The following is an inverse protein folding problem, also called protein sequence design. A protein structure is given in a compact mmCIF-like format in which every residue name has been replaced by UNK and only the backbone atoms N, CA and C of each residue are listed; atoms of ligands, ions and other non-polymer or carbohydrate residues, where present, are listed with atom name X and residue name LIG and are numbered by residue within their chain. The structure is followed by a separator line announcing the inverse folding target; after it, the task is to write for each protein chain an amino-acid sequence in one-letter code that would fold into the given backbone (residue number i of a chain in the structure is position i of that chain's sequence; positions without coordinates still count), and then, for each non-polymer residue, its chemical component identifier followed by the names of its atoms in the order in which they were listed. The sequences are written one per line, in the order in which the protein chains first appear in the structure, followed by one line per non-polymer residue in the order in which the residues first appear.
data_IF_612782545997
#
_entry.id   IF_612782545997
#
_cell.length_a   1.000
_cell.length_b   1.000
_cell.length_c   1.000
_cell.angle_alpha   90.00
_cell.angle_beta   90.00
_cell.angle_gamma   90.00
#
_symmetry.space_group_name_H-M   'P 1'
#
loop_
_entity.id
_entity.type
_entity.pdbx_description
1 polymer ?
#
# COMPACT_ATOMS: atom_id res chain seq x y z
N UNK A 1 29.75 69.59 -2.67
CA UNK A 1 31.50 68.69 -2.89
C UNK A 1 31.24 67.73 -1.74
N UNK A 2 30.54 66.67 -1.71
CA UNK A 2 31.42 65.55 -2.85
C UNK A 2 31.80 64.47 -0.85
N UNK A 3 30.96 63.58 -0.61
CA UNK A 3 31.67 62.84 0.29
C UNK A 3 31.90 61.56 -0.95
N UNK A 4 33.18 60.69 -0.24
CA UNK A 4 32.76 59.11 -0.70
C UNK A 4 33.33 58.62 0.40
N UNK A 5 33.07 57.11 0.94
CA UNK A 5 32.78 55.82 0.13
C UNK A 5 32.34 54.90 1.35
N UNK A 6 31.12 54.17 1.07
CA UNK A 6 31.12 53.56 1.96
C UNK A 6 31.42 52.08 0.97
N UNK A 7 32.13 51.11 1.31
CA UNK A 7 32.50 50.12 0.94
C UNK A 7 31.34 48.94 1.01
N UNK A 8 30.55 48.67 -0.10
CA UNK A 8 29.79 47.22 0.57
C UNK A 8 30.64 46.32 -0.07
N UNK A 9 30.80 45.40 0.91
CA UNK A 9 30.99 44.21 1.15
C UNK A 9 30.24 43.00 0.04
N UNK A 10 29.82 43.24 -0.79
CA UNK A 10 29.02 41.64 -1.18
C UNK A 10 29.52 40.48 -1.17
N UNK A 11 29.12 39.74 -0.36
CA UNK A 11 28.83 38.69 0.11
C UNK A 11 27.97 37.33 -1.05
N UNK A 12 28.90 36.92 -2.02
CA UNK A 12 28.90 36.73 -2.97
C UNK A 12 28.11 34.46 -2.25
N UNK A 13 26.72 34.67 -2.36
CA UNK A 13 25.88 33.45 -1.88
C UNK A 13 26.32 32.66 -3.05
N UNK A 14 27.01 31.51 -2.98
CA UNK A 14 27.40 30.76 -3.58
C UNK A 14 25.88 29.53 -3.70
N UNK A 15 25.25 29.40 -5.24
CA UNK A 15 24.18 28.57 -5.39
C UNK A 15 25.21 27.18 -5.27
N UNK A 16 23.78 26.57 -4.59
CA UNK A 16 24.05 25.25 -3.74
C UNK A 16 24.14 24.35 -5.36
N UNK A 17 25.09 23.04 -5.46
CA UNK A 17 25.81 22.55 -6.24
C UNK A 17 24.00 21.46 -6.68
N UNK A 18 23.80 21.46 -7.52
CA UNK A 18 22.50 21.01 -8.29
C UNK A 18 22.91 19.18 -7.86
N UNK A 19 22.93 18.22 -7.11
CA UNK A 19 22.86 16.63 -7.26
C UNK A 19 22.28 16.21 -8.69
N UNK A 20 22.91 15.57 -9.13
CA UNK A 20 22.54 15.09 -10.57
C UNK A 20 21.52 13.82 -9.85
N UNK A 21 20.40 13.69 -10.54
CA UNK A 21 19.29 12.83 -10.60
C UNK A 21 19.62 11.84 -10.61
N UNK A 22 19.98 10.68 -9.80
CA UNK A 22 20.44 9.15 -10.45
C UNK A 22 19.69 8.93 -11.86
N UNK A 23 19.90 8.62 -12.79
CA UNK A 23 19.53 8.36 -13.73
C UNK A 23 18.89 7.06 -13.35
N UNK A 24 17.69 6.47 -13.34
CA UNK A 24 16.81 5.26 -13.16
C UNK A 24 17.16 3.83 -14.08
N UNK A 25 18.29 3.23 -13.45
CA UNK A 25 18.53 2.14 -14.58
C UNK A 25 17.78 1.14 -15.31
N UNK A 26 18.02 1.14 -16.45
CA UNK A 26 17.00 0.21 -17.20
C UNK A 26 16.26 -0.77 -16.66
N UNK A 27 14.84 -1.06 -16.45
CA UNK A 27 13.84 -1.46 -15.93
C UNK A 27 14.01 -2.86 -16.73
N UNK A 28 14.74 -4.09 -16.59
CA UNK A 28 14.28 -5.56 -17.03
C UNK A 28 12.92 -5.87 -16.82
N UNK A 29 12.10 -5.58 -18.30
CA UNK A 29 10.99 -5.92 -17.94
C UNK A 29 10.36 -7.45 -17.35
N UNK A 30 9.96 -7.37 -16.17
CA UNK A 30 9.46 -8.16 -15.76
C UNK A 30 8.38 -8.96 -16.70
N UNK A 31 9.30 -10.31 -17.25
CA UNK A 31 8.37 -11.56 -17.61
C UNK A 31 6.83 -12.15 -17.01
N UNK A 32 5.67 -11.61 -17.84
CA UNK A 32 4.29 -11.82 -17.78
C UNK A 32 4.15 -13.45 -17.56
N UNK A 33 3.87 -13.63 -16.14
CA UNK A 33 2.89 -15.01 -15.42
C UNK A 33 2.16 -15.64 -16.85
N UNK A 34 2.81 -17.21 -17.09
CA UNK A 34 1.79 -17.91 -18.89
C UNK A 34 0.77 -18.19 -17.44
N UNK A 35 0.02 -18.76 -18.42
CA UNK A 35 -1.04 -19.80 -18.02
C UNK A 35 -0.91 -20.65 -16.80
N UNK A 36 0.23 -21.15 -16.86
CA UNK A 36 0.88 -22.53 -16.58
C UNK A 36 0.97 -22.22 -15.11
N UNK A 37 2.14 -20.83 -15.02
CA UNK A 37 2.39 -20.63 -13.29
C UNK A 37 1.40 -19.70 -13.33
N UNK A 38 -0.20 -19.29 -13.38
CA UNK A 38 -1.13 -18.58 -12.61
C UNK A 38 -1.65 -19.62 -11.98
N UNK A 39 -2.01 -21.33 -12.71
CA UNK A 39 -2.19 -22.24 -12.83
C UNK A 39 -1.74 -22.77 -11.36
N UNK A 40 0.10 -22.82 -11.71
CA UNK A 40 0.58 -23.41 -9.86
C UNK A 40 0.78 -22.60 -9.38
N UNK A 41 0.14 -21.19 -9.04
CA UNK A 41 0.01 -19.96 -8.58
C UNK A 41 -1.04 -20.50 -7.56
N UNK A 42 -1.98 -21.38 -7.48
CA UNK A 42 -3.32 -21.64 -6.93
C UNK A 42 -2.97 -22.02 -5.74
N UNK A 43 -3.36 -21.96 -4.41
CA UNK A 43 -2.79 -22.13 -3.19
C UNK A 43 -1.55 -21.65 -2.49
N UNK A 44 -0.61 -20.96 -3.38
CA UNK A 44 0.36 -20.12 -3.17
C UNK A 44 -0.15 -19.07 -2.25
N UNK A 45 0.79 -19.17 -1.46
CA UNK A 45 0.84 -17.81 -0.34
C UNK A 45 2.08 -16.51 -0.96
N UNK A 46 1.70 -15.16 -0.36
CA UNK A 46 3.03 -14.19 -0.39
C UNK A 46 3.43 -13.61 0.95
N UNK A 47 4.58 -13.47 1.14
CA UNK A 47 5.44 -12.77 2.62
C UNK A 47 4.55 -11.76 2.21
N UNK A 48 4.53 -11.46 3.47
CA UNK A 48 4.25 -10.16 4.48
C UNK A 48 5.61 -8.89 3.74
N UNK A 49 5.51 -8.08 3.49
CA UNK A 49 6.01 -6.85 3.56
C UNK A 49 5.91 -6.02 4.78
N UNK A 50 6.75 -6.15 5.78
CA UNK A 50 7.19 -5.70 7.00
C UNK A 50 7.90 -4.90 7.24
N UNK A 51 7.83 -3.77 8.92
CA UNK A 51 9.21 -3.15 8.77
C UNK A 51 9.31 -2.80 10.23
N UNK A 52 10.20 -2.60 10.99
CA UNK A 52 10.27 -1.99 12.28
C UNK A 52 9.52 -1.12 12.83
N UNK A 53 9.01 -0.32 12.06
CA UNK A 53 8.15 0.82 12.15
C UNK A 53 7.26 1.37 10.84
N UNK A 54 5.46 0.72 11.25
CA UNK A 54 4.94 1.16 10.48
C UNK A 54 3.99 2.53 10.59
N UNK A 55 3.77 3.24 9.63
CA UNK A 55 2.85 4.20 9.91
C UNK A 55 1.58 3.58 8.98
N UNK A 56 1.44 2.84 8.29
CA UNK A 56 0.20 1.93 7.50
C UNK A 56 0.86 0.86 7.41
N UNK A 57 0.00 -0.36 7.83
CA UNK A 57 -0.30 -1.46 7.53
C UNK A 57 -1.42 -1.82 6.20
N UNK A 58 -1.17 -1.83 4.86
CA UNK A 58 -1.91 -2.21 4.19
C UNK A 58 -2.41 -3.37 4.10
N UNK A 59 -3.69 -3.81 3.93
CA UNK A 59 -4.23 -5.27 4.16
C UNK A 59 -5.13 -5.62 2.78
N UNK A 60 -4.79 -5.59 1.74
CA UNK A 60 -5.73 -6.50 0.75
C UNK A 60 -6.44 -7.53 0.88
N UNK A 61 -7.01 -8.38 0.18
CA UNK A 61 -8.21 -9.77 0.90
C UNK A 61 -7.51 -11.02 0.97
N UNK A 62 -6.96 -11.06 -0.38
CA UNK A 62 -5.74 -12.71 -0.43
C UNK A 62 -5.27 -12.24 -1.85
N UNK A 63 -4.23 -12.65 -2.12
CA UNK A 63 -3.14 -12.86 -3.30
C UNK A 63 -4.18 -13.31 -4.24
N UNK A 64 -4.60 -12.27 -5.86
CA UNK A 64 -4.74 -12.42 -7.22
C UNK A 64 -3.49 -14.07 -7.44
N UNK A 65 -4.16 -14.66 -8.12
CA UNK A 65 -3.40 -15.45 -9.00
C UNK A 65 -1.91 -14.91 -9.70
N UNK A 66 -1.98 -14.17 -10.06
CA UNK A 66 -0.96 -13.04 -10.53
C UNK A 66 -0.08 -12.80 -9.62
N UNK A 67 -0.60 -12.05 -8.89
CA UNK A 67 0.46 -11.47 -7.13
C UNK A 67 1.10 -12.65 -6.75
N UNK A 68 0.29 -13.96 -6.83
CA UNK A 68 1.23 -15.11 -6.24
C UNK A 68 2.18 -16.09 -7.18
N UNK A 69 1.98 -15.61 -8.52
CA UNK A 69 2.64 -16.21 -9.80
C UNK A 69 4.03 -15.55 -9.62
N UNK A 70 3.91 -13.98 -9.28
CA UNK A 70 5.26 -13.13 -9.13
C UNK A 70 5.74 -12.84 -7.66
N UNK A 71 5.05 -13.41 -6.82
CA UNK A 71 5.44 -13.11 -5.30
C UNK A 71 5.65 -11.94 -4.65
N UNK A 72 4.41 -10.71 -5.52
CA UNK A 72 4.39 -9.30 -5.52
C UNK A 72 3.23 -8.89 -5.36
N UNK A 73 2.71 -8.25 -4.25
CA UNK A 73 1.20 -7.55 -3.76
C UNK A 73 0.60 -6.58 -4.96
N UNK A 74 -0.35 -6.87 -5.27
CA UNK A 74 -1.24 -6.26 -6.03
C UNK A 74 -0.61 -6.34 -7.45
N UNK A 75 -0.01 -7.13 -7.70
CA UNK A 75 1.15 -7.17 -9.39
C UNK A 75 0.09 -7.17 -10.59
N UNK A 76 -1.35 -7.85 -10.32
CA UNK A 76 -2.00 -7.87 -11.87
C UNK A 76 -1.75 -6.26 -12.51
N UNK A 77 -1.74 -6.45 -13.81
CA UNK A 77 -1.79 -5.53 -14.87
C UNK A 77 -3.52 -4.65 -14.55
N UNK A 78 -3.74 -3.55 -13.59
CA UNK A 78 -5.17 -2.83 -13.78
C UNK A 78 -5.35 -2.57 -12.69
N UNK A 79 -4.87 -3.37 -12.04
CA UNK A 79 -4.98 -3.24 -9.86
C UNK A 79 -4.48 -1.59 -10.20
N UNK A 80 -5.05 -0.89 -9.01
CA UNK A 80 -5.24 0.03 -8.98
C UNK A 80 -4.07 0.78 -8.02
N UNK A 81 -3.83 -0.25 -6.96
CA UNK A 81 -3.45 0.17 -5.53
C UNK A 81 -1.73 1.14 -5.77
N UNK A 82 -0.81 0.61 -6.26
CA UNK A 82 0.19 1.39 -6.65
C UNK A 82 0.27 2.34 -7.38
N UNK A 83 -1.12 2.95 -8.40
CA UNK A 83 -0.99 4.23 -8.54
C UNK A 83 -1.76 5.15 -7.03
N UNK A 84 -2.61 4.27 -7.17
CA UNK A 84 -3.28 5.04 -5.89
C UNK A 84 -2.50 5.52 -4.67
N UNK A 85 -1.57 4.63 -4.07
CA UNK A 85 -0.26 4.99 -3.34
C UNK A 85 0.14 6.47 -3.74
N UNK A 86 0.97 6.08 -5.17
CA UNK A 86 1.27 7.13 -5.74
C UNK A 86 1.09 8.78 -5.88
N UNK A 87 -0.73 8.84 -6.12
CA UNK A 87 -1.18 10.05 -6.32
C UNK A 87 -2.26 10.44 -5.30
N UNK A 88 -2.10 9.60 -4.43
CA UNK A 88 -2.15 9.69 -2.45
C UNK A 88 -1.08 10.54 -1.66
N UNK A 89 0.16 10.29 -2.23
CA UNK A 89 1.00 10.84 -1.73
C UNK A 89 1.94 10.16 -0.42
N UNK A 90 1.86 8.44 -0.74
CA UNK A 90 2.34 7.99 0.39
C UNK A 90 3.82 7.31 -0.32
N UNK A 91 3.83 7.95 -1.66
CA UNK A 91 5.18 7.64 -2.40
C UNK A 91 6.17 8.34 -3.14
N UNK A 92 6.93 8.53 -3.40
CA UNK A 92 7.65 10.08 -4.03
C UNK A 92 7.46 9.67 -5.67
N UNK A 93 7.16 8.92 -6.14
CA UNK A 93 7.19 7.98 -7.65
C UNK A 93 6.39 7.14 -7.14
N UNK A 94 5.55 6.85 -8.75
CA UNK A 94 5.38 5.20 -9.03
C UNK A 94 6.12 4.02 -8.59
N UNK A 95 5.86 3.49 -7.56
CA UNK A 95 6.63 1.79 -7.38
C UNK A 95 6.17 0.73 -8.60
N UNK A 96 6.59 0.35 -8.86
CA UNK A 96 6.51 -1.13 -9.63
C UNK A 96 6.14 -2.45 -8.75
N UNK A 97 5.25 -3.65 -8.25
CA UNK A 97 5.13 -4.16 -7.37
C UNK A 97 6.39 -5.12 -7.26
N UNK A 98 7.42 -5.11 -7.60
CA UNK A 98 8.51 -5.88 -7.76
C UNK A 98 9.44 -4.53 -6.25
N UNK A 99 9.45 -3.46 -6.36
CA UNK A 99 10.36 -2.86 -5.58
C UNK A 99 9.22 -2.47 -4.45
N UNK A 100 8.22 -3.54 -3.75
CA UNK A 100 7.58 -3.61 -2.62
C UNK A 100 9.09 -3.06 -1.53
N UNK A 101 9.84 -3.79 -1.67
CA UNK A 101 10.44 -4.38 -0.33
C UNK A 101 11.48 -2.99 0.13
N UNK A 102 10.83 -1.56 -0.92
CA UNK A 102 11.32 -0.38 -0.44
C UNK A 102 10.23 0.48 0.33
N UNK A 103 8.98 -0.15 0.70
CA UNK A 103 7.90 0.59 1.21
C UNK A 103 8.49 0.09 3.04
N UNK A 104 8.94 -0.26 3.74
CA UNK A 104 9.19 -0.37 4.75
C UNK A 104 10.13 0.94 5.58
N UNK A 105 11.04 1.45 4.28
CA UNK A 105 11.57 2.27 4.76
C UNK A 105 11.51 3.92 4.41
N UNK A 106 9.37 3.82 4.23
CA UNK A 106 8.46 4.54 4.02
C UNK A 106 7.51 4.69 5.09
N UNK A 107 7.61 4.01 5.76
CA UNK A 107 7.09 3.21 7.16
C UNK A 107 5.87 2.94 6.47
N UNK A 108 5.77 2.28 5.31
CA UNK A 108 4.45 1.30 4.50
C UNK A 108 4.75 -0.11 4.76
N UNK A 109 3.60 -0.87 5.21
CA UNK A 109 3.77 -2.45 4.76
C UNK A 109 2.70 -2.75 4.42
N UNK A 110 2.29 -4.33 3.75
CA UNK A 110 1.33 -5.08 2.98
C UNK A 110 1.15 -6.14 3.30
N UNK A 111 -0.10 -6.77 3.57
CA UNK A 111 -0.73 -7.85 4.18
C UNK A 111 -1.44 -8.35 3.37
N UNK A 112 -2.22 -9.44 3.53
CA UNK A 112 -3.46 -9.67 3.06
C UNK A 112 -4.43 -10.52 4.17
N UNK A 113 -6.17 -10.19 4.15
CA UNK A 113 -6.71 -10.96 5.32
C UNK A 113 -6.78 -12.12 5.38
N UNK A 114 -6.62 -13.06 3.80
CA UNK A 114 -5.99 -14.43 3.89
C UNK A 114 -4.55 -14.81 3.03
N UNK A 115 -4.51 -15.55 3.57
CA UNK A 115 -3.03 -15.78 2.97
C UNK A 115 -2.57 -16.87 1.66
N UNK A 116 -4.21 -17.60 1.41
CA UNK A 116 -4.09 -18.51 0.47
C UNK A 116 -4.38 -17.52 -1.13
N UNK A 117 -3.70 -18.15 -2.52
CA UNK A 117 -4.15 -17.28 -3.29
C UNK A 117 -5.40 -18.08 -3.60
N UNK A 118 -6.19 -16.86 -4.90
CA UNK A 118 -7.51 -17.55 -5.35
C UNK A 118 -7.78 -16.93 -6.93
N UNK A 119 -7.98 -17.15 -7.34
CA UNK A 119 -8.59 -16.18 -8.26
C UNK A 119 -9.19 -15.21 -8.47
N UNK A 120 -10.60 -15.33 -7.73
CA UNK A 120 -11.21 -14.27 -7.09
C UNK A 120 -11.52 -14.17 -5.57
N UNK A 121 -11.42 -13.04 -5.18
CA UNK A 121 -11.71 -12.66 -3.28
C UNK A 121 -12.74 -13.68 -3.23
N UNK A 122 -14.04 -13.72 -4.08
CA UNK A 122 -16.02 -14.17 -4.02
C UNK A 122 -15.23 -15.69 -3.66
N UNK A 123 -14.51 -16.16 -4.06
CA UNK A 123 -13.83 -18.09 -3.67
C UNK A 123 -13.76 -18.30 -2.10
N UNK A 124 -13.29 -16.74 -1.60
CA UNK A 124 -12.99 -17.14 0.01
C UNK A 124 -14.60 -17.42 1.25
N UNK A 125 -14.60 -18.17 1.74
CA UNK A 125 -15.72 -18.92 2.83
C UNK A 125 -15.44 -17.51 3.82
N UNK A 126 -16.48 -17.63 4.54
CA UNK A 126 -16.62 -16.55 5.60
C UNK A 126 -15.79 -17.04 6.60
N UNK A 127 -15.89 -18.35 6.48
CA UNK A 127 -14.55 -19.09 7.64
C UNK A 127 -13.19 -18.62 7.53
N UNK A 128 -12.65 -18.56 6.05
CA UNK A 128 -11.59 -17.88 6.04
C UNK A 128 -11.21 -16.75 5.95
N UNK A 129 -12.26 -16.36 6.23
CA UNK A 129 -12.14 -14.73 6.18
C UNK A 129 -12.32 -14.19 7.61
N UNK A 130 -12.90 -15.13 8.67
CA UNK A 130 -13.09 -14.95 10.06
C UNK A 130 -11.30 -15.33 11.00
N UNK A 131 -10.95 -16.61 10.49
CA UNK A 131 -10.46 -17.04 10.84
C UNK A 131 -8.29 -16.21 10.40
N UNK A 132 -9.14 -15.20 9.10
CA UNK A 132 -7.63 -14.00 8.68
C UNK A 132 -7.80 -12.73 9.11
N UNK A 133 -9.20 -12.63 9.82
CA UNK A 133 -9.47 -11.59 10.85
C UNK A 133 -8.25 -11.89 12.18
N UNK A 134 -8.75 -13.17 12.72
CA UNK A 134 -8.21 -13.63 13.91
C UNK A 134 -6.39 -13.54 13.83
N UNK A 135 -5.98 -13.68 12.29
CA UNK A 135 -4.37 -13.93 12.34
C UNK A 135 -3.56 -11.99 12.39
N UNK A 136 -4.65 -11.76 11.73
CA UNK A 136 -4.38 -9.90 11.54
C UNK A 136 -4.73 -9.17 12.51
N UNK A 137 -5.29 -9.71 13.66
CA UNK A 137 -5.23 -9.25 14.90
C UNK A 137 -3.88 -9.86 15.66
N UNK A 138 -3.55 -11.11 15.71
CA UNK A 138 -2.29 -10.94 16.35
C UNK A 138 -0.96 -10.54 15.03
N UNK A 139 -0.71 -10.23 14.04
CA UNK A 139 -0.29 -9.61 13.43
C UNK A 139 -0.23 -8.09 13.91
N UNK A 140 -1.04 -7.42 13.90
CA UNK A 140 -1.62 -5.78 14.63
C UNK A 140 -1.04 -5.60 15.74
N UNK A 141 -1.62 -6.59 16.49
CA UNK A 141 -0.50 -6.61 17.84
C UNK A 141 0.94 -6.67 18.10
N UNK A 142 1.67 -7.44 17.09
CA UNK A 142 2.98 -7.80 17.27
C UNK A 142 3.82 -6.47 16.67
N UNK A 143 3.33 -6.40 15.05
CA UNK A 143 4.03 -4.92 14.44
C UNK A 143 3.17 -3.69 14.94
N UNK A 144 2.93 -3.72 15.71
CA UNK A 144 2.28 -2.26 16.58
C UNK A 144 2.09 -0.91 14.93
N UNK A 145 1.19 -1.01 13.58
CA UNK A 145 1.19 -0.33 13.01
C UNK A 145 0.33 0.98 13.45
N UNK A 146 0.57 2.28 13.26
CA UNK A 146 -0.47 3.62 13.42
C UNK A 146 -1.34 3.06 13.33
N UNK A 147 -1.85 2.69 11.61
CA UNK A 147 -3.22 2.58 11.31
C UNK A 147 -2.60 0.92 10.09
N UNK A 148 -4.15 -0.12 10.40
CA UNK A 148 -4.15 -0.69 9.79
C UNK A 148 -5.22 -0.43 8.52
N UNK A 149 -4.81 -0.86 7.46
CA UNK A 149 -5.53 -0.45 6.36
C UNK A 149 -6.18 -1.37 5.14
N UNK A 150 -7.67 -1.57 5.36
CA UNK A 150 -8.11 -3.20 5.03
C UNK A 150 -8.88 -2.79 3.47
N UNK A 151 -8.27 -2.99 2.35
CA UNK A 151 -8.61 -3.00 1.09
C UNK A 151 -9.73 -3.68 0.47
N UNK A 152 -10.83 -3.54 1.38
CA UNK A 152 -12.14 -4.41 0.43
C UNK A 152 -13.28 -3.94 1.85
N UNK A 153 -14.57 -3.27 1.46
CA UNK A 153 -15.44 -3.29 2.73
C UNK A 153 -15.81 -4.63 3.47
N UNK A 154 -16.28 -5.13 2.29
CA UNK A 154 -16.96 -6.77 2.33
C UNK A 154 -16.05 -7.50 3.62
N UNK A 155 -14.59 -7.68 2.65
CA UNK A 155 -13.68 -8.60 3.44
C UNK A 155 -13.65 -8.11 4.84
N UNK A 156 -13.52 -7.06 5.19
CA UNK A 156 -13.20 -6.20 6.63
C UNK A 156 -14.26 -6.32 7.08
N UNK A 157 -15.88 -6.63 7.01
CA UNK A 157 -17.13 -6.64 7.81
C UNK A 157 -17.18 -8.09 8.19
N UNK A 158 -16.82 -8.84 6.94
CA UNK A 158 -16.43 -10.16 7.39
C UNK A 158 -15.89 -11.10 8.44
N UNK A 159 -13.97 -10.16 8.30
CA UNK A 159 -13.14 -10.55 9.29
C UNK A 159 -13.13 -10.10 10.88
N UNK A 160 -13.60 -8.76 10.63
CA UNK A 160 -13.73 -7.93 12.19
C UNK A 160 -15.15 -8.37 12.41
N UNK A 161 -16.14 -9.03 12.14
CA UNK A 161 -18.02 -9.16 12.52
C UNK A 161 -18.72 -7.57 12.44
N UNK A 162 -18.10 -6.86 11.69
CA UNK A 162 -18.46 -5.27 11.75
C UNK A 162 -19.38 -5.21 10.35
N UNK A 163 -20.89 -5.84 10.52
CA UNK A 163 -21.52 -5.63 9.19
C UNK A 163 -21.61 -4.14 8.65
N UNK A 164 -21.82 -3.15 9.44
CA UNK A 164 -22.30 -1.72 9.42
C UNK A 164 -21.03 -0.94 8.77
N UNK A 165 -19.62 -1.31 8.79
CA UNK A 165 -18.49 -0.52 8.51
C UNK A 165 -18.33 -0.17 7.21
N UNK A 166 -18.22 1.23 6.77
CA UNK A 166 -18.36 1.70 5.74
C UNK A 166 -16.82 2.10 5.21
N UNK A 167 -16.42 2.90 4.14
CA UNK A 167 -15.00 3.22 3.43
C UNK A 167 -14.77 4.48 4.54
N UNK A 168 -13.80 4.48 5.08
CA UNK A 168 -13.10 5.92 6.14
C UNK A 168 -12.37 4.77 7.55
N UNK A 169 -11.89 5.85 8.29
CA UNK A 169 -11.92 5.41 9.77
C UNK A 169 -12.60 5.19 10.52
N UNK A 170 -12.30 3.86 11.11
CA UNK A 170 -13.14 2.99 12.14
C UNK A 170 -13.34 3.40 13.33
N UNK A 171 -14.28 3.41 14.32
CA UNK A 171 -14.13 3.81 15.56
C UNK A 171 -13.02 2.38 16.55
N UNK A 172 -13.31 1.10 16.15
CA UNK A 172 -12.84 -0.03 16.62
C UNK A 172 -11.44 0.28 16.65
N UNK A 173 -10.65 -0.58 16.99
CA UNK A 173 -9.33 -0.44 17.09
C UNK A 173 -8.55 -1.81 17.44
N UNK A 174 -7.16 -2.11 17.32
CA UNK A 174 -6.94 -3.66 17.44
C UNK A 174 -5.49 -3.00 18.33
N UNK A 175 -5.79 -3.29 19.72
CA UNK A 175 -4.70 -2.49 20.81
C UNK A 175 -4.55 -0.63 20.31
N UNK A 176 -3.40 -0.18 19.56
CA UNK A 176 -2.97 1.39 19.54
C UNK A 176 -3.78 1.96 17.83
N UNK A 177 -3.77 0.50 17.62
CA UNK A 177 -3.43 0.91 15.77
C UNK A 177 -5.30 0.93 15.77
N UNK A 178 -5.31 2.30 14.95
CA UNK A 178 -6.28 2.60 14.27
C UNK A 178 -6.92 1.81 12.82
N UNK A 179 -7.75 1.65 12.70
CA UNK A 179 -8.50 0.97 11.45
C UNK A 179 -9.34 1.65 10.60
N UNK A 180 -8.65 1.30 9.16
CA UNK A 180 -8.96 1.96 8.25
C UNK A 180 -9.75 1.27 7.06
N UNK A 181 -10.74 1.55 6.52
CA UNK A 181 -11.63 0.81 5.57
C UNK A 181 -11.28 1.23 4.26
N UNK A 182 -10.57 0.94 3.37
CA UNK A 182 -10.37 1.34 1.73
C UNK A 182 -11.23 0.73 0.39
N UNK A 183 -11.51 1.20 -0.46
CA UNK A 183 -12.13 0.84 -1.48
C UNK A 183 -10.98 -0.21 -1.91
N UNK A 184 -12.05 -1.74 -2.09
CA UNK A 184 -11.25 -2.35 -3.29
C UNK A 184 -10.39 -1.94 -4.39
N UNK A 185 -8.93 -2.30 -4.76
CA UNK A 185 -8.22 -1.78 -5.79
C UNK A 185 -8.05 -2.43 -6.87
N UNK A 186 -8.88 -3.45 -7.00
CA UNK A 186 -9.09 -4.69 -8.37
C UNK A 186 -9.51 -3.76 -9.36
N UNK A 187 -8.77 -4.02 -10.02
CA UNK A 187 -9.35 -3.57 -11.96
C UNK A 187 -10.89 -3.89 -11.97
N UNK A 188 -11.33 -4.84 -11.88
CA UNK A 188 -12.96 -5.71 -11.60
C UNK A 188 -14.19 -4.51 -11.09
N UNK A 189 -13.62 -3.86 -9.85
CA UNK A 189 -13.94 -3.33 -9.16
C UNK A 189 -14.74 -1.82 -9.95
N UNK A 190 -15.36 -1.96 -10.70
CA UNK A 190 -15.61 -0.53 -11.72
C UNK A 190 -15.81 0.30 -10.76
N UNK A 191 -16.71 0.36 -9.80
CA UNK A 191 -17.50 1.26 -8.50
C UNK A 191 -16.45 2.86 -8.32
N UNK A 192 -15.28 1.96 -8.63
CA UNK A 192 -13.94 2.52 -7.79
C UNK A 192 -12.90 3.12 -8.86
N UNK A 193 -12.82 4.15 -9.41
CA UNK A 193 -12.11 5.22 -10.18
C UNK A 193 -11.03 5.15 -9.20
N UNK A 194 -9.78 5.30 -10.16
CA UNK A 194 -8.32 5.31 -9.46
C UNK A 194 -8.52 6.72 -8.62
N UNK A 195 -8.82 7.71 -8.74
CA UNK A 195 -8.85 9.22 -8.14
C UNK A 195 -9.80 8.76 -7.20
N UNK A 196 -10.91 8.06 -7.03
CA UNK A 196 -11.78 8.33 -5.40
C UNK A 196 -10.88 7.19 -4.63
N UNK A 197 -9.97 6.15 -5.20
CA UNK A 197 -8.99 5.48 -4.26
C UNK A 197 -7.72 6.39 -3.57
N UNK A 198 -7.23 6.97 -4.83
CA UNK A 198 -5.81 7.56 -3.91
C UNK A 198 -6.96 9.00 -3.24
N UNK A 199 -8.06 9.42 -3.21
CA UNK A 199 -8.06 10.40 -2.48
C UNK A 199 -8.93 9.84 -0.73
N UNK A 200 -9.01 8.88 -1.10
CA UNK A 200 -9.44 8.19 0.42
C UNK A 200 -7.93 7.12 1.02
N UNK A 201 -7.04 6.98 0.05
CA UNK A 201 -5.51 6.92 0.36
C UNK A 201 -4.98 8.46 1.12
N UNK A 202 -5.90 9.61 0.29
CA UNK A 202 -5.03 10.87 0.08
C UNK A 202 -5.68 11.13 1.96
N UNK A 203 -6.83 11.08 2.73
CA UNK A 203 -7.31 11.01 3.38
C UNK A 203 -6.70 10.39 4.74
N UNK A 204 -6.54 9.35 4.86
CA UNK A 204 -5.66 8.27 5.56
C UNK A 204 -4.52 9.11 5.58
N UNK A 205 -3.37 9.18 4.38
CA UNK A 205 -2.17 9.75 5.04
C UNK A 205 -1.98 11.05 5.83
N UNK A 206 -3.42 11.96 5.34
CA UNK A 206 -3.40 13.48 6.43
C UNK A 206 -3.94 13.08 7.78
N UNK A 207 -4.57 11.60 8.57
CA UNK A 207 -5.19 11.74 9.24
C UNK A 207 -3.73 11.20 9.81
N UNK A 208 -2.55 11.02 9.70
CA UNK A 208 -1.54 10.71 10.22
C UNK A 208 -0.19 11.58 10.88
N UNK A 209 -0.54 12.67 10.45
CA UNK A 209 -0.01 13.83 11.19
C UNK A 209 -0.55 14.45 12.79
#
# INVERSE_FOLDING_TARGET
MSGPERESSGERMSEPERVPSAAAAPRERAVRPTKADLDAAKDRTIEDVLGPSLDVLFCGINPGLYSAATGHHFARPGNRFWPALYRSGFTPRLLAPEEQGLLPSLGLGITNVVTRASAQAAELSAEELRAGGERLVRLVTEVRPKVLAVAGVTAYRMAFGEPKAVIGPQESRIGDARLWVLPNPSGLNAHWPLDRIADEMRRLRESLK
#
